data_IF_901821699360
#
_entry.id   IF_901821699360
#
_cell.length_a   1.000
_cell.length_b   1.000
_cell.length_c   1.000
_cell.angle_alpha   90.00
_cell.angle_beta   90.00
_cell.angle_gamma   90.00
#
_symmetry.space_group_name_H-M   'P 1'
#
loop_
_entity.id
_entity.type
_entity.pdbx_description
1 polymer ?
#
# COMPACT_ATOMS: atom_id res chain seq x y z
N UNK A 1 6.88 -10.64 -15.14
CA UNK A 1 6.69 -8.94 -15.48
C UNK A 1 7.07 -8.13 -13.86
N UNK A 2 7.92 -7.05 -13.79
CA UNK A 2 8.01 -6.53 -12.94
C UNK A 2 7.85 -5.04 -12.36
N UNK A 3 8.31 -4.51 -11.52
CA UNK A 3 7.59 -3.06 -11.34
C UNK A 3 8.61 -1.91 -11.85
N UNK A 4 8.44 -0.68 -12.26
CA UNK A 4 9.20 -0.17 -12.83
C UNK A 4 10.46 -0.04 -11.59
N UNK A 5 11.79 -0.09 -12.24
CA UNK A 5 13.23 0.27 -11.65
C UNK A 5 13.08 1.36 -10.96
N UNK A 6 13.02 2.59 -10.69
CA UNK A 6 13.09 3.54 -9.92
C UNK A 6 12.48 3.27 -8.87
N UNK A 7 11.01 1.73 -8.46
CA UNK A 7 10.62 1.80 -7.14
C UNK A 7 11.45 0.63 -6.48
N UNK A 8 12.20 -0.27 -7.25
CA UNK A 8 13.02 -1.25 -6.51
C UNK A 8 14.29 -0.28 -6.18
N UNK A 9 14.83 1.04 -6.66
CA UNK A 9 15.87 1.55 -6.15
C UNK A 9 15.24 2.30 -4.75
N UNK A 10 14.87 3.08 -5.28
CA UNK A 10 14.30 3.98 -4.35
C UNK A 10 13.15 4.05 -2.62
N UNK A 11 12.78 2.43 -3.20
CA UNK A 11 12.18 2.02 -2.21
C UNK A 11 12.19 0.55 -1.56
N UNK A 12 13.91 0.38 -2.06
CA UNK A 12 14.78 -1.05 -1.77
C UNK A 12 14.76 -0.76 -0.27
N UNK A 13 14.92 -0.25 1.31
CA UNK A 13 15.14 0.28 1.96
C UNK A 13 13.71 0.02 3.05
N UNK A 14 12.60 0.00 2.49
CA UNK A 14 11.37 0.20 2.77
C UNK A 14 10.65 -0.88 3.33
N UNK A 15 10.02 -0.70 4.61
CA UNK A 15 9.25 -1.79 4.71
C UNK A 15 8.16 -2.27 4.74
N UNK A 16 7.32 -0.12 5.03
CA UNK A 16 6.17 -0.38 4.53
C UNK A 16 6.04 0.77 3.14
N UNK A 17 5.69 0.11 1.70
CA UNK A 17 5.45 1.18 0.66
C UNK A 17 4.23 2.01 0.55
N UNK A 18 3.90 2.66 1.90
CA UNK A 18 3.12 3.74 1.73
C UNK A 18 3.00 4.23 3.42
N UNK A 19 2.29 5.62 3.12
CA UNK A 19 2.58 6.66 4.06
C UNK A 19 2.06 6.72 5.19
N UNK A 20 2.25 5.27 6.13
CA UNK A 20 1.97 4.70 6.94
C UNK A 20 3.54 4.42 8.06
N UNK A 21 3.70 5.10 9.56
CA UNK A 21 4.04 4.38 10.36
C UNK A 21 4.43 2.91 10.66
N UNK A 22 5.33 2.26 11.34
CA UNK A 22 5.03 0.61 12.03
C UNK A 22 3.40 0.87 13.15
N UNK A 23 3.68 2.45 13.45
CA UNK A 23 2.49 2.69 15.01
C UNK A 23 1.26 2.60 14.16
N UNK A 24 1.30 3.36 13.03
CA UNK A 24 -0.09 3.31 11.92
C UNK A 24 -1.01 1.46 11.48
N UNK A 25 0.21 0.84 11.32
CA UNK A 25 0.41 -0.16 10.99
C UNK A 25 -0.39 -1.23 12.07
N UNK A 26 0.60 -1.53 13.27
CA UNK A 26 0.32 -1.64 14.55
C UNK A 26 -1.30 -1.46 15.05
N UNK A 27 -1.56 -0.20 14.63
CA UNK A 27 -2.96 0.54 15.15
C UNK A 27 -3.79 -0.36 14.30
N UNK A 28 -4.06 -0.05 13.03
CA UNK A 28 -5.03 -0.81 12.00
C UNK A 28 -5.29 -2.33 12.33
N UNK A 29 -4.07 -3.50 12.95
CA UNK A 29 -3.76 -4.80 13.60
C UNK A 29 -4.77 -4.99 14.38
N UNK A 30 -4.75 -4.25 15.76
CA UNK A 30 -5.63 -4.08 16.94
C UNK A 30 -7.13 -3.62 16.70
N UNK A 31 -7.15 -2.69 15.89
CA UNK A 31 -8.71 -2.26 16.07
C UNK A 31 -9.46 -3.27 14.93
N UNK A 32 -9.43 -4.12 14.12
CA UNK A 32 -9.76 -4.53 13.07
C UNK A 32 -9.81 -5.74 13.93
N UNK A 33 -9.62 -6.76 15.59
CA UNK A 33 -10.02 -7.05 16.67
C UNK A 33 -10.01 -8.86 15.60
N UNK A 34 -8.97 -8.83 15.13
CA UNK A 34 -9.11 -9.70 14.12
C UNK A 34 -8.36 -11.23 15.18
N UNK A 35 -9.56 -12.58 14.93
CA UNK A 35 -9.02 -13.49 16.20
C UNK A 35 -7.82 -14.49 15.61
N UNK A 36 -7.29 -14.89 16.19
CA UNK A 36 -5.74 -15.95 16.55
C UNK A 36 -6.27 -16.95 15.12
N UNK A 37 -5.67 -17.41 14.18
CA UNK A 37 -5.54 -18.07 13.10
C UNK A 37 -6.76 -17.50 11.91
N UNK A 38 -7.03 -16.20 12.22
CA UNK A 38 -7.39 -15.39 10.87
C UNK A 38 -7.16 -15.11 9.74
N UNK A 39 -7.42 -15.67 8.22
CA UNK A 39 -6.75 -15.90 7.00
C UNK A 39 -6.89 -14.16 6.50
N UNK A 40 -5.60 -14.08 5.87
CA UNK A 40 -5.85 -12.83 5.49
C UNK A 40 -5.54 -13.31 3.75
N UNK A 41 -6.00 -12.47 2.48
CA UNK A 41 -5.07 -12.30 1.50
C UNK A 41 -5.08 -10.82 1.15
N UNK A 42 -3.33 -10.65 1.08
CA UNK A 42 -3.10 -9.72 0.54
C UNK A 42 -2.67 -9.07 -1.07
N UNK A 43 -2.97 -8.68 -1.97
CA UNK A 43 -3.12 -7.92 -3.20
C UNK A 43 -2.13 -7.28 -3.19
N UNK A 44 -0.69 -6.94 -3.74
CA UNK A 44 0.20 -6.42 -3.77
C UNK A 44 0.62 -5.32 -2.47
N UNK A 45 1.28 -6.74 -2.08
CA UNK A 45 1.54 -7.41 -0.34
C UNK A 45 2.53 -6.33 0.40
N UNK A 46 3.79 -5.76 -1.29
CA UNK A 46 4.96 -5.62 -0.97
C UNK A 46 6.05 -6.48 -0.81
N UNK A 47 6.66 -5.51 1.00
CA UNK A 47 8.00 -6.23 1.55
C UNK A 47 7.14 -7.12 2.57
N UNK A 48 5.80 -7.04 2.87
CA UNK A 48 5.04 -8.40 3.29
C UNK A 48 4.98 -7.43 4.66
N UNK A 49 5.08 -6.50 5.49
CA UNK A 49 5.18 -6.05 6.71
C UNK A 49 3.49 -6.23 7.25
N UNK A 50 2.68 -5.98 7.21
CA UNK A 50 1.28 -5.92 7.30
C UNK A 50 1.32 -8.08 7.64
N UNK A 51 1.21 -8.31 7.17
CA UNK A 51 0.91 -10.00 7.06
C UNK A 51 2.16 -10.42 8.07
N UNK A 52 3.11 -10.10 7.96
CA UNK A 52 4.25 -10.72 8.88
C UNK A 52 4.14 -9.84 10.31
N UNK A 53 4.16 -8.79 10.27
CA UNK A 53 3.92 -8.36 11.88
C UNK A 53 2.55 -8.67 12.69
N UNK A 54 1.35 -8.75 11.60
CA UNK A 54 -0.30 -9.37 12.19
C UNK A 54 0.15 -10.66 12.39
N UNK A 55 0.84 -11.68 11.89
CA UNK A 55 1.12 -13.38 12.27
C UNK A 55 2.03 -13.23 13.84
N UNK A 56 2.64 -12.43 13.70
CA UNK A 56 3.88 -12.39 15.25
C UNK A 56 2.52 -12.16 16.27
N UNK A 57 2.07 -10.56 15.98
CA UNK A 57 1.14 -10.22 17.07
C UNK A 57 -0.59 -11.34 17.44
N UNK A 58 -1.29 -11.21 16.40
CA UNK A 58 -2.24 -11.69 16.25
C UNK A 58 -2.45 -13.04 16.26
N UNK A 59 -1.55 -13.97 15.52
CA UNK A 59 -1.48 -15.13 15.40
C UNK A 59 -2.55 -15.37 13.93
N UNK A 60 -2.37 -15.12 13.45
CA UNK A 60 -2.96 -14.65 12.28
C UNK A 60 -2.25 -15.77 10.87
N UNK A 61 -2.78 -15.98 10.20
CA UNK A 61 -2.19 -16.64 8.51
C UNK A 61 -2.65 -16.03 7.70
N UNK A 62 -1.49 -16.05 6.60
CA UNK A 62 -2.02 -15.70 5.10
C UNK A 62 -1.01 -15.43 4.31
N UNK A 63 -1.43 -14.94 2.80
CA UNK A 63 -0.97 -15.12 1.87
C UNK A 63 -1.03 -13.79 1.21
N UNK A 64 0.19 -12.82 0.99
CA UNK A 64 0.64 -11.92 -0.04
C UNK A 64 1.40 -12.57 -1.60
N UNK A 65 0.73 -11.54 -2.66
CA UNK A 65 1.05 -11.21 -3.92
C UNK A 65 1.61 -10.38 -4.22
N UNK A 66 2.53 -10.31 -4.57
CA UNK A 66 3.15 -8.90 -5.13
C UNK A 66 3.51 -8.82 -6.89
N UNK A 67 3.80 -7.80 -7.57
CA UNK A 67 4.59 -8.10 -8.56
C UNK A 67 6.33 -8.10 -8.62
N UNK A 68 6.81 -6.90 -7.50
CA UNK A 68 8.19 -7.55 -7.17
C UNK A 68 9.19 -8.84 -7.22
N UNK A 69 9.73 -9.41 -7.64
CA UNK A 69 10.95 -10.27 -7.16
C UNK A 69 11.27 -9.87 -5.95
N UNK A 70 12.15 -8.20 -5.71
CA UNK A 70 12.45 -7.77 -5.07
C UNK A 70 12.00 -7.85 -3.85
N UNK A 71 10.52 -7.04 -3.36
CA UNK A 71 10.09 -6.98 -2.56
C UNK A 71 9.16 -8.05 -1.64
N UNK A 72 8.86 -9.52 -2.52
CA UNK A 72 8.83 -10.82 -2.84
C UNK A 72 9.61 -11.20 -1.65
N UNK A 73 11.14 -11.38 -2.25
CA UNK A 73 11.89 -11.68 -1.28
C UNK A 73 12.23 -11.52 -0.09
N UNK A 74 12.05 -9.56 -0.05
CA UNK A 74 12.40 -8.87 1.46
C UNK A 74 11.08 -9.85 2.21
N UNK A 75 9.74 -9.80 1.74
CA UNK A 75 9.13 -9.99 2.45
C UNK A 75 8.99 -11.71 3.24
N UNK A 76 9.48 -12.82 2.19
CA UNK A 76 10.04 -13.77 2.69
C UNK A 76 11.03 -13.91 3.79
N UNK A 77 12.18 -13.51 3.61
CA UNK A 77 13.18 -12.90 4.60
C UNK A 77 12.55 -12.12 5.83
N UNK A 78 11.45 -11.21 5.91
CA UNK A 78 11.03 -10.58 7.01
C UNK A 78 9.72 -11.68 7.67
N UNK A 79 9.30 -12.80 7.07
CA UNK A 79 8.62 -13.90 7.87
C UNK A 79 9.74 -14.91 8.69
N UNK A 80 11.22 -14.69 7.51
CA UNK A 80 11.77 -15.66 8.61
C UNK A 80 12.53 -15.30 10.13
N UNK A 81 12.93 -13.32 10.02
CA UNK A 81 13.43 -12.55 10.61
C UNK A 81 12.17 -12.51 12.42
N UNK A 82 10.82 -12.57 11.90
CA UNK A 82 9.61 -12.68 12.94
C UNK A 82 9.84 -14.18 13.47
N UNK A 83 9.90 -15.04 12.65
CA UNK A 83 9.98 -16.41 13.02
C UNK A 83 7.81 -16.91 12.53
N UNK A 84 7.69 -16.40 11.83
CA UNK A 84 6.37 -16.38 11.21
C UNK A 84 6.27 -17.13 10.02
N UNK A 85 7.16 -17.62 9.75
CA UNK A 85 7.47 -18.64 8.12
C UNK A 85 6.43 -19.07 7.64
N UNK A 86 5.81 -20.16 8.51
CA UNK A 86 4.55 -21.51 8.77
C UNK A 86 3.40 -20.66 8.38
N UNK A 87 3.46 -19.50 8.44
CA UNK A 87 2.29 -18.72 8.68
C UNK A 87 1.75 -17.72 7.78
N UNK A 88 2.78 -16.96 7.37
CA UNK A 88 2.32 -16.30 5.87
C UNK A 88 3.71 -16.90 4.71
N UNK A 89 2.96 -16.99 3.30
CA UNK A 89 3.55 -17.19 2.55
C UNK A 89 3.29 -16.03 1.50
N UNK A 90 4.58 -15.71 1.10
CA UNK A 90 4.26 -14.63 -0.20
C UNK A 90 5.02 -14.99 -1.69
N UNK A 91 4.34 -15.08 -2.67
CA UNK A 91 4.18 -15.28 -3.88
C UNK A 91 4.72 -14.24 -5.11
N UNK A 92 5.54 -14.23 -5.38
CA UNK A 92 5.83 -13.18 -6.66
C UNK A 92 4.78 -13.82 -7.88
N UNK A 93 4.03 -12.50 -8.34
CA UNK A 93 3.04 -13.01 -9.24
C UNK A 93 2.27 -11.56 -9.70
N UNK A 94 1.94 -11.51 -10.97
CA UNK A 94 0.84 -10.50 -11.17
C UNK A 94 -0.66 -10.87 -10.03
N UNK A 95 -1.42 -10.31 -9.80
CA UNK A 95 -1.87 -10.22 -8.65
C UNK A 95 -3.43 -9.52 -9.31
N UNK A 96 -3.82 -9.12 -10.87
CA UNK A 96 -4.61 -9.31 -11.41
C UNK A 96 -5.27 -10.36 -11.60
N UNK A 97 -6.76 -10.84 -11.38
CA UNK A 97 -7.55 -11.25 -11.28
C UNK A 97 -7.36 -12.82 -10.32
N UNK A 98 -6.60 -12.29 -9.65
CA UNK A 98 -6.20 -13.24 -8.30
C UNK A 98 -7.32 -13.92 -7.48
N UNK A 99 -7.89 -15.22 -7.16
CA UNK A 99 -8.46 -15.84 -6.67
C UNK A 99 -8.24 -16.58 -5.33
N UNK A 100 -7.89 -16.67 -4.21
CA UNK A 100 -7.68 -17.65 -3.39
C UNK A 100 -9.11 -18.65 -3.73
N UNK A 101 -8.66 -20.29 -3.53
CA UNK A 101 -9.33 -21.41 -3.41
C UNK A 101 -10.13 -21.30 -1.89
N UNK A 102 -9.73 -21.39 -1.40
CA UNK A 102 -10.18 -21.44 0.10
C UNK A 102 -10.28 -19.73 0.70
N UNK A 103 -11.35 -19.58 1.21
CA UNK A 103 -12.09 -18.51 1.44
C UNK A 103 -11.23 -17.81 2.71
N UNK A 104 -10.57 -16.88 2.49
CA UNK A 104 -10.26 -15.44 3.61
C UNK A 104 -11.48 -14.95 4.75
N UNK A 105 -10.49 -14.63 5.88
CA UNK A 105 -11.27 -13.52 6.36
C UNK A 105 -11.12 -12.47 6.68
N UNK A 106 -10.04 -11.80 5.84
CA UNK A 106 -9.47 -10.30 5.28
C UNK A 106 -9.03 -10.37 4.24
N UNK A 107 -9.30 -9.31 3.19
CA UNK A 107 -8.78 -9.72 1.56
C UNK A 107 -8.58 -8.20 1.85
N UNK A 108 -7.46 -7.87 1.72
CA UNK A 108 -6.51 -6.33 1.14
C UNK A 108 -6.46 -6.17 -0.19
N UNK A 109 -6.13 -4.61 -0.73
CA UNK A 109 -5.02 -4.55 -1.91
C UNK A 109 -4.89 -3.09 -1.18
N UNK A 110 -3.73 -2.92 -0.06
CA UNK A 110 -3.47 -1.75 0.23
C UNK A 110 -2.54 -0.85 -0.53
N UNK A 111 -2.92 0.28 -1.22
CA UNK A 111 -2.10 1.04 -2.27
C UNK A 111 -1.71 0.49 -3.55
N UNK A 112 -2.53 -0.46 -3.99
CA UNK A 112 -2.30 -1.33 -5.01
C UNK A 112 -3.91 -1.60 -5.92
N UNK A 113 -4.78 -1.09 -6.10
CA UNK A 113 -6.02 -0.70 -6.35
C UNK A 113 -5.96 -0.53 -8.13
N UNK A 114 -5.29 -0.56 -8.36
CA UNK A 114 -4.93 -0.34 -10.06
C UNK A 114 -4.71 -1.50 -10.52
N UNK A 115 -4.15 -2.50 -9.87
CA UNK A 115 -4.24 -3.88 -10.12
C UNK A 115 -6.06 -5.02 -10.37
N UNK A 116 -6.77 -3.38 -10.42
CA UNK A 116 -8.26 -4.14 -10.74
C UNK A 116 -9.37 -3.00 -11.36
N UNK A 117 -8.70 -2.46 -12.20
CA UNK A 117 -9.00 -1.29 -12.55
C UNK A 117 -9.50 -0.11 -11.71
N UNK A 118 -9.18 -0.40 -10.37
CA UNK A 118 -9.11 0.86 -9.17
C UNK A 118 -10.47 0.50 -8.34
N UNK A 119 -10.88 1.34 -7.25
CA UNK A 119 -11.48 1.21 -6.21
C UNK A 119 -12.50 -0.29 -6.38
N UNK A 120 -13.35 0.52 -7.39
CA UNK A 120 -14.63 -0.66 -7.28
C UNK A 120 -14.10 -1.92 -7.98
N UNK A 121 -12.94 -1.98 -8.99
CA UNK A 121 -12.85 -3.85 -9.36
C UNK A 121 -12.19 -4.19 -8.60
N UNK A 122 -11.79 -3.24 -7.78
CA UNK A 122 -10.72 -4.33 -6.59
C UNK A 122 -11.64 -4.47 -5.51
N UNK A 123 -12.63 -4.44 -4.94
CA UNK A 123 -14.03 -4.55 -4.44
C UNK A 123 -14.58 -5.50 -4.77
N UNK A 124 -14.97 -5.76 -5.90
CA UNK A 124 -15.35 -7.04 -6.60
C UNK A 124 -14.39 -8.60 -6.46
N UNK A 125 -13.06 -7.65 -6.75
CA UNK A 125 -11.59 -8.84 -6.53
C UNK A 125 -11.98 -9.34 -5.47
N UNK A 126 -11.36 -8.69 -4.68
CA UNK A 126 -11.89 -9.26 -3.18
C UNK A 126 -12.43 -10.03 -2.80
N UNK A 127 -13.62 -9.44 -2.92
CA UNK A 127 -15.03 -10.17 -2.58
C UNK A 127 -14.74 -11.56 -3.02
N UNK A 128 -14.12 -12.31 -3.93
CA UNK A 128 -14.12 -13.54 -4.93
C UNK A 128 -13.28 -14.21 -4.04
N UNK A 129 -12.57 -13.71 -3.01
CA UNK A 129 -11.51 -14.54 -2.63
C UNK A 129 -12.44 -14.92 -0.44
N UNK A 130 -13.44 -13.92 -0.29
CA UNK A 130 -13.85 -13.20 0.89
C UNK A 130 -14.74 -14.77 1.33
N UNK A 131 -14.92 -15.01 3.03
CA UNK A 131 -16.14 -15.39 3.62
C UNK A 131 -17.26 -14.21 3.76
N UNK A 132 -18.45 -14.78 3.91
CA UNK A 132 -19.76 -14.34 3.99
C UNK A 132 -19.36 -13.57 5.58
N UNK A 133 -19.46 -12.32 5.14
CA UNK A 133 -19.19 -11.50 6.53
C UNK A 133 -17.50 -11.06 6.97
N UNK A 134 -16.92 -10.87 6.40
CA UNK A 134 -15.28 -10.73 5.78
C UNK A 134 -14.96 -9.59 6.05
N UNK A 135 -14.18 -9.48 6.25
CA UNK A 135 -13.69 -7.67 6.16
C UNK A 135 -13.08 -7.51 4.52
N UNK A 136 -13.09 -6.26 3.88
CA UNK A 136 -12.48 -5.92 2.90
C UNK A 136 -11.39 -4.72 3.43
N UNK A 137 -10.22 -4.33 2.87
CA UNK A 137 -9.12 -3.68 3.13
C UNK A 137 -8.66 -3.19 1.49
N UNK A 138 -9.19 -1.73 1.98
CA UNK A 138 -8.46 -0.66 0.73
C UNK A 138 -7.75 0.22 1.17
N UNK A 139 -6.51 0.48 1.20
CA UNK A 139 -5.24 1.48 1.12
C UNK A 139 -5.55 2.43 0.08
N UNK A 140 -6.20 3.62 0.08
CA UNK A 140 -6.32 4.51 -1.24
C UNK A 140 -5.87 6.12 -0.72
N UNK A 141 -5.11 6.75 -1.47
CA UNK A 141 -4.87 7.96 -1.58
C UNK A 141 -6.40 9.21 -1.55
N UNK A 142 -6.53 10.08 -1.49
CA UNK A 142 -7.53 11.04 -1.53
C UNK A 142 -7.09 12.55 -1.30
N UNK A 143 -7.90 13.78 -1.98
CA UNK A 143 -7.17 15.14 -1.68
C UNK A 143 -8.23 14.98 -0.19
N UNK A 144 -6.75 15.57 0.55
CA UNK A 144 -6.45 16.12 1.69
C UNK A 144 -7.04 17.82 1.69
N UNK A 145 -6.76 18.05 0.62
CA UNK A 145 -7.03 19.59 -0.19
C UNK A 145 -6.83 19.72 -1.73
N UNK A 146 -8.55 20.03 -2.16
CA UNK A 146 -8.74 19.89 -3.56
C UNK A 146 -7.46 20.99 -4.08
N UNK A 147 -7.02 20.32 -5.32
CA UNK A 147 -6.36 21.46 -6.32
C UNK A 147 -7.19 22.06 -7.18
N UNK A 148 -6.64 23.44 -6.68
CA UNK A 148 -7.61 24.62 -7.12
C UNK A 148 -7.42 24.99 -8.86
N UNK A 149 -6.40 23.97 -9.45
CA UNK A 149 -6.18 23.98 -11.12
C UNK A 149 -5.92 22.42 -11.26
N UNK A 150 -5.81 22.49 -12.38
CA UNK A 150 -5.38 21.16 -12.90
C UNK A 150 -3.40 20.92 -13.23
N UNK A 151 -2.93 22.09 -13.08
CA UNK A 151 -1.57 22.75 -13.16
C UNK A 151 -0.97 22.18 -11.31
N UNK A 152 -1.68 22.39 -10.53
CA UNK A 152 -1.56 21.97 -9.09
C UNK A 152 -1.51 20.41 -9.10
N UNK A 153 -3.06 19.65 -9.69
CA UNK A 153 -2.98 18.54 -9.65
C UNK A 153 -1.89 17.89 -10.01
N UNK A 154 -0.94 17.95 -11.38
CA UNK A 154 -0.13 17.89 -11.93
C UNK A 154 1.11 18.14 -11.29
N UNK A 155 1.67 18.39 -10.61
CA UNK A 155 2.54 18.76 -9.83
C UNK A 155 2.52 18.29 -8.50
N UNK A 156 1.35 17.97 -7.91
CA UNK A 156 0.84 16.44 -6.82
C UNK A 156 1.63 15.47 -7.76
N UNK A 157 1.65 15.40 -8.92
CA UNK A 157 1.82 13.97 -9.91
C UNK A 157 0.71 13.48 -9.91
N UNK A 158 -0.69 13.61 -10.16
CA UNK A 158 -1.70 13.45 -10.74
C UNK A 158 -1.91 14.01 -12.20
N UNK A 159 -3.09 12.76 -12.67
CA UNK A 159 -2.79 13.10 -14.32
C UNK A 159 -4.43 14.63 -14.52
N UNK A 160 -5.00 14.80 -13.35
CA UNK A 160 -6.17 15.23 -13.57
C UNK A 160 -6.47 15.48 -11.53
N UNK A 161 -7.39 16.65 -11.50
CA UNK A 161 -7.88 16.77 -10.29
C UNK A 161 -8.98 15.55 -9.82
N UNK A 162 -9.68 14.98 -11.37
CA UNK A 162 -10.51 14.04 -10.96
C UNK A 162 -9.76 12.96 -10.61
N UNK A 163 -8.75 12.15 -10.71
CA UNK A 163 -7.92 11.15 -10.27
C UNK A 163 -8.15 10.99 -8.59
N UNK A 164 -8.63 11.65 -7.89
CA UNK A 164 -8.68 11.43 -6.26
C UNK A 164 -9.96 12.13 -5.96
N UNK A 165 -10.84 11.03 -5.22
CA UNK A 165 -11.84 11.93 -4.47
C UNK A 165 -11.60 12.66 -2.96
N UNK A 166 -12.64 13.53 -2.28
CA UNK A 166 -11.86 13.97 -1.14
C UNK A 166 -11.88 12.73 -0.41
N UNK A 167 -12.17 12.80 1.09
CA UNK A 167 -12.17 11.76 2.04
C UNK A 167 -13.86 11.56 2.20
N UNK A 168 -14.75 12.53 2.19
CA UNK A 168 -16.07 11.95 2.13
C UNK A 168 -16.82 11.79 0.72
N UNK A 169 -15.71 12.12 0.08
CA UNK A 169 -16.57 10.74 -1.31
C UNK A 169 -16.04 10.11 -1.61
N UNK A 170 -14.67 9.32 -0.99
CA UNK A 170 -14.72 8.69 -0.97
C UNK A 170 -14.92 7.87 -0.16
N UNK A 171 -15.37 7.77 0.91
CA UNK A 171 -16.31 7.48 2.07
C UNK A 171 -17.72 7.16 1.51
N UNK A 172 -18.25 7.80 0.91
CA UNK A 172 -19.73 7.76 0.16
C UNK A 172 -19.65 6.87 -1.21
N UNK A 173 -18.57 6.72 -1.76
CA UNK A 173 -18.22 5.73 -2.84
C UNK A 173 -18.07 4.56 -2.37
N UNK A 174 -18.00 4.09 -0.93
CA UNK A 174 -17.98 2.65 -0.77
C UNK A 174 -19.72 2.50 -0.67
N UNK A 175 -20.41 2.98 0.00
CA UNK A 175 -21.93 3.33 0.94
C UNK A 175 -22.44 2.71 -0.91
N UNK A 176 -22.14 3.52 -2.02
CA UNK A 176 -22.73 3.49 -3.56
C UNK A 176 -22.52 2.16 -3.79
N UNK A 177 -21.57 1.45 -3.28
CA UNK A 177 -21.17 0.23 -3.85
C UNK A 177 -21.56 -0.90 -2.93
N UNK A 178 -22.09 -0.83 -1.73
CA UNK A 178 -23.15 -1.90 -0.86
C UNK A 178 -21.64 -2.12 0.43
N UNK A 179 -20.99 -1.15 0.08
CA UNK A 179 -20.18 -1.48 1.66
C UNK A 179 -20.30 -0.20 2.48
N UNK A 180 -20.30 -0.93 3.83
CA UNK A 180 -20.44 -0.23 5.00
C UNK A 180 -18.93 -0.16 5.34
N UNK A 181 -18.63 0.84 5.86
CA UNK A 181 -17.32 1.53 6.37
C UNK A 181 -17.10 1.15 7.80
N UNK A 182 -16.09 0.11 8.52
CA UNK A 182 -16.38 0.05 9.93
C UNK A 182 -15.55 0.18 10.22
N UNK A 183 -13.92 0.74 9.60
CA UNK A 183 -12.84 0.88 10.57
C UNK A 183 -12.24 2.03 9.76
N UNK A 184 -11.14 3.35 9.73
CA UNK A 184 -10.62 4.03 9.53
C UNK A 184 -9.03 3.96 9.85
N UNK A 185 -7.78 4.14 9.17
CA UNK A 185 -6.60 4.46 9.81
C UNK A 185 -6.06 5.26 8.88
N UNK A 186 -5.98 6.64 9.11
CA UNK A 186 -5.43 7.44 8.38
C UNK A 186 -3.92 7.93 8.33
N UNK A 187 -2.84 8.00 7.39
CA UNK A 187 -1.80 8.77 6.90
C UNK A 187 -2.07 10.39 7.91
N UNK A 188 -1.05 10.71 8.40
CA UNK A 188 -1.00 12.27 8.57
C UNK A 188 0.78 12.39 7.78
N UNK A 189 0.90 13.82 7.93
CA UNK A 189 1.76 14.10 6.90
C UNK A 189 3.05 13.59 7.77
N UNK A 190 2.94 13.23 9.39
CA UNK A 190 4.97 12.28 9.27
C UNK A 190 4.95 11.04 8.66
N UNK A 191 3.28 10.24 8.74
CA UNK A 191 3.54 9.25 8.04
C UNK A 191 3.57 8.97 6.30
N UNK A 192 3.57 10.35 5.93
CA UNK A 192 3.53 10.81 4.31
C UNK A 192 5.50 11.29 4.27
N UNK A 193 5.87 11.82 5.34
CA UNK A 193 7.33 12.03 5.61
C UNK A 193 8.40 11.25 5.89
N UNK A 194 7.73 9.98 6.24
CA UNK A 194 7.99 8.49 6.68
C UNK A 194 8.68 8.21 4.91
N UNK A 195 7.03 8.00 4.59
CA UNK A 195 7.70 6.96 3.19
C UNK A 195 7.97 7.67 2.11
N UNK A 196 8.13 9.09 2.02
CA UNK A 196 8.77 9.82 0.71
C UNK A 196 10.19 10.22 1.25
N UNK A 197 10.68 11.03 2.35
CA UNK A 197 11.77 11.08 2.33
C UNK A 197 12.99 9.84 3.08
N UNK A 198 12.38 8.24 3.15
CA UNK A 198 13.12 7.30 3.08
C UNK A 198 14.06 7.03 2.27
N UNK A 199 12.79 7.42 1.03
CA UNK A 199 13.71 7.16 -0.63
C UNK A 199 14.68 8.08 -0.68
N UNK A 200 14.83 9.45 -0.32
CA UNK A 200 15.74 10.52 -0.65
C UNK A 200 17.33 9.95 -0.36
N UNK A 201 17.64 9.13 1.31
CA UNK A 201 18.51 8.55 2.04
C UNK A 201 18.88 7.40 0.99
N UNK A 202 18.02 6.28 0.31
CA UNK A 202 18.57 5.33 -0.28
C UNK A 202 18.82 5.74 -1.47
N UNK A 203 18.29 6.45 -2.29
CA UNK A 203 18.32 6.98 -3.39
C UNK A 203 19.96 7.85 -3.77
N UNK A 204 20.56 8.33 -2.59
CA UNK A 204 21.61 9.19 -2.43
C UNK A 204 22.82 8.48 -2.05
N UNK A 205 22.70 7.13 -1.25
CA UNK A 205 23.46 5.97 -1.30
C UNK A 205 23.81 5.23 -2.48
N UNK A 206 22.34 4.80 -2.90
CA UNK A 206 22.46 4.24 -4.42
C UNK A 206 23.46 4.43 -5.38
N UNK A 207 23.43 6.16 -5.77
CA UNK A 207 24.35 6.98 -6.79
C UNK A 207 25.44 7.32 -5.99
N UNK A 208 25.85 6.94 -5.14
CA UNK A 208 27.41 6.95 -4.80
C UNK A 208 28.13 5.34 -4.55
N UNK A 209 27.08 4.34 -4.92
CA UNK A 209 27.63 2.79 -5.17
C UNK A 209 27.36 2.84 -6.50
N UNK A 210 26.86 3.26 -7.20
CA UNK A 210 26.82 3.02 -8.64
C UNK A 210 26.58 4.37 -9.41
N UNK A 211 27.91 5.24 -9.30
CA UNK A 211 28.11 6.43 -10.00
C UNK A 211 27.95 6.40 -11.69
N UNK A 212 28.32 5.15 -12.25
CA UNK A 212 28.49 4.56 -13.48
C UNK A 212 27.33 3.65 -14.36
N UNK A 213 26.14 3.42 -13.52
CA UNK A 213 24.72 2.90 -13.78
C UNK A 213 24.25 4.09 -15.13
N UNK A 214 23.82 2.99 -15.64
CA UNK A 214 22.85 3.81 -17.02
C UNK A 214 21.54 4.58 -16.21
N UNK A 215 21.09 4.55 -14.97
CA UNK A 215 19.89 4.81 -14.62
C UNK A 215 20.19 6.10 -13.76
N UNK A 216 21.36 6.36 -13.33
CA UNK A 216 21.78 7.21 -12.42
C UNK A 216 21.44 8.72 -12.28
N UNK A 217 21.09 9.24 -13.77
CA UNK A 217 20.86 9.99 -14.16
C UNK A 217 19.60 10.72 -13.77
N UNK A 218 18.57 9.56 -14.00
CA UNK A 218 17.02 9.36 -13.62
C UNK A 218 16.91 9.72 -12.31
N UNK A 219 17.43 8.63 -11.52
CA UNK A 219 17.94 8.70 -9.88
C UNK A 219 18.17 10.26 -9.27
N UNK A 220 19.30 10.74 -9.81
CA UNK A 220 19.79 11.90 -9.47
C UNK A 220 18.41 13.38 -9.50
N UNK A 221 17.99 12.83 -11.31
CA UNK A 221 16.71 13.76 -11.50
C UNK A 221 15.93 13.94 -10.48
N UNK A 222 15.32 12.13 -10.09
CA UNK A 222 14.22 12.03 -8.80
C UNK A 222 14.82 12.69 -7.76
N UNK A 223 15.98 12.71 -6.95
CA UNK A 223 16.57 12.72 -5.74
C UNK A 223 16.81 14.78 -5.97
N UNK A 224 16.98 15.29 -7.10
CA UNK A 224 17.09 16.49 -6.69
C UNK A 224 15.64 17.37 -6.83
N UNK A 225 14.77 17.03 -7.60
CA UNK A 225 13.31 17.53 -7.47
C UNK A 225 12.32 16.80 -6.04
N UNK A 226 12.61 15.59 -5.71
CA UNK A 226 11.49 15.06 -4.58
C UNK A 226 11.01 15.72 -3.36
N UNK A 227 12.66 16.37 -2.69
CA UNK A 227 11.89 17.01 -1.86
C UNK A 227 11.30 18.27 -1.98
N UNK A 228 11.45 18.72 -2.72
CA UNK A 228 10.84 20.31 -2.79
C UNK A 228 9.31 19.83 -3.17
N UNK A 229 9.41 18.97 -4.32
CA UNK A 229 8.46 18.46 -5.10
C UNK A 229 7.19 18.15 -3.23
N UNK A 230 7.52 17.37 -2.56
CA UNK A 230 7.15 16.69 -1.56
C UNK A 230 6.17 18.04 -0.20
N UNK A 231 7.33 18.56 -0.10
CA UNK A 231 6.87 20.05 0.82
C UNK A 231 5.93 21.02 0.45
N UNK A 232 6.09 20.96 -1.32
CA UNK A 232 5.15 21.71 -1.95
C UNK A 232 4.15 21.03 -2.09
N UNK A 233 3.61 19.78 -2.14
CA UNK A 233 2.48 19.52 -3.17
C UNK A 233 2.07 18.26 -2.30
N UNK A 234 3.12 17.14 -2.11
CA UNK A 234 2.36 15.78 -1.79
C UNK A 234 1.74 16.17 -0.56
N UNK A 235 2.71 16.39 0.71
CA UNK A 235 2.49 16.99 2.37
C UNK A 235 1.25 17.51 2.61
N UNK A 236 0.72 18.72 1.60
CA UNK A 236 0.18 19.19 1.98
C UNK A 236 -1.31 18.46 0.85
N UNK A 237 -1.27 18.56 -0.06
CA UNK A 237 -2.47 17.78 -0.88
C UNK A 237 -2.95 16.94 -1.07
N UNK A 238 -1.81 15.55 -0.74
CA UNK A 238 -2.80 14.38 -0.14
C UNK A 238 -2.93 13.98 1.00
N UNK A 239 -3.95 13.30 1.43
CA UNK A 239 -4.27 12.45 2.42
C UNK A 239 -4.35 10.50 1.62
N UNK A 240 -3.97 9.80 2.77
CA UNK A 240 -4.27 8.32 2.67
C UNK A 240 -4.61 7.44 3.86
N UNK A 241 -5.34 6.70 3.52
CA UNK A 241 -5.64 5.68 4.63
C UNK A 241 -5.80 4.64 4.14
N UNK A 242 -5.94 3.50 5.14
CA UNK A 242 -6.68 2.18 5.06
C UNK A 242 -8.08 2.49 5.75
N UNK A 243 -8.93 1.91 4.92
CA UNK A 243 -10.72 1.87 4.95
C UNK A 243 -10.58 0.28 5.35
N UNK A 244 -11.42 0.16 6.14
CA UNK A 244 -12.04 -0.93 6.60
C UNK A 244 -13.44 -1.54 6.24
N UNK A 245 -13.91 -2.35 5.06
CA UNK A 245 -15.45 -2.57 4.85
C UNK A 245 -15.81 -3.94 5.30
N UNK A 246 -17.33 -3.99 4.97
CA UNK A 246 -17.95 -4.92 5.10
C UNK A 246 -19.34 -4.88 4.03
N UNK A 247 -19.59 -5.82 3.48
CA UNK A 247 -20.57 -6.37 2.74
C UNK A 247 -22.18 -5.82 3.21
N UNK A 248 -22.95 -5.19 2.80
CA UNK A 248 -24.54 -5.34 3.47
C UNK A 248 -25.15 -6.36 2.99
#
# INVERSE_FOLDING_TARGET
MDIPRIFTISESEHRIHNPFTPEKYATLGRVLRMKPGARILDLGSGSGEMLCTWARDYGITGTGIDMSPLFTAQAKLRAEELGVSERVHFIHNDAAGYVTDEKCDVAACVGATWIAGGVAGTLELLAKSLKPGGLVLIGEPYWRQVPATEEIAQACGASSVADFLTLPDLVASFDEQGYDLVEMVLADQEGWDRYEAAKWLTMRRWLEENPDDDFAHEVRAELTNAPKRHVTYTREYFGWGVFALIAR
#
